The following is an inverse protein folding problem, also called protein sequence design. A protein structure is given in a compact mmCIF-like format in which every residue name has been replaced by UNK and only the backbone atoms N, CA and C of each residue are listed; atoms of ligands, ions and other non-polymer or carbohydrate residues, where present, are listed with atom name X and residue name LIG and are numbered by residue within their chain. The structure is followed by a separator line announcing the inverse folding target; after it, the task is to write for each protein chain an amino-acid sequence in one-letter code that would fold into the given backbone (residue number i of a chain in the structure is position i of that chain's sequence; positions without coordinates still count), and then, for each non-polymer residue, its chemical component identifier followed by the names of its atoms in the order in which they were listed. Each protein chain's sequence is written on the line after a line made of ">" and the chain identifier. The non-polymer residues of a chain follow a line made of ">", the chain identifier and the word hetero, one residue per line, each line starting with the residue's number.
data_IF_539299103480
#
_entry.id   IF_539299103480
#
_cell.length_a   1.000
_cell.length_b   1.000
_cell.length_c   1.000
_cell.angle_alpha   90.00
_cell.angle_beta   90.00
_cell.angle_gamma   90.00
#
_symmetry.space_group_name_H-M   'P 1'
#
loop_
_entity.id
_entity.type
_entity.pdbx_description
1 polymer ?
#
# COMPACT_ATOMS: atom_id res chain seq x y z
N UNK A 1 11.53 20.17 -5.21
CA UNK A 1 13.00 19.78 -3.71
C UNK A 1 12.73 18.58 -3.29
N UNK A 2 12.08 18.32 -1.89
CA UNK A 2 11.84 16.71 -1.66
C UNK A 2 11.85 15.67 -2.53
N UNK A 3 10.99 15.67 -3.88
CA UNK A 3 10.68 14.39 -4.65
C UNK A 3 12.17 14.24 -5.56
N UNK A 4 12.68 15.52 -5.45
CA UNK A 4 14.13 15.51 -5.92
C UNK A 4 15.52 14.31 -5.25
N UNK A 5 15.08 15.08 -3.97
CA UNK A 5 15.65 14.21 -2.73
C UNK A 5 15.52 13.14 -2.34
N UNK A 6 14.31 11.91 -3.25
CA UNK A 6 13.54 10.86 -3.16
C UNK A 6 14.20 10.37 -4.43
N UNK A 7 14.69 10.77 -5.36
CA UNK A 7 15.06 10.60 -6.49
C UNK A 7 16.67 10.40 -6.91
N UNK A 8 17.52 11.11 -6.19
CA UNK A 8 18.64 11.65 -6.49
C UNK A 8 19.55 10.94 -5.25
N UNK A 9 19.90 10.11 -5.31
CA UNK A 9 21.63 9.52 -4.50
C UNK A 9 21.16 8.72 -3.19
N UNK A 10 21.11 7.58 -3.36
CA UNK A 10 21.77 6.68 -2.84
C UNK A 10 22.63 6.91 -1.80
N UNK A 11 23.68 7.49 -1.82
CA UNK A 11 24.86 8.06 -1.34
C UNK A 11 25.54 8.77 -0.55
N UNK A 12 24.66 10.07 -0.74
CA UNK A 12 24.92 11.53 0.27
C UNK A 12 23.88 11.83 1.60
N UNK A 13 22.61 11.33 1.26
CA UNK A 13 22.09 11.51 2.39
C UNK A 13 22.19 10.49 3.51
N UNK A 14 21.68 10.95 4.51
CA UNK A 14 21.73 10.10 5.72
C UNK A 14 20.18 9.29 6.18
N UNK A 15 20.16 7.99 6.57
CA UNK A 15 19.15 7.91 6.90
C UNK A 15 18.33 9.05 8.01
N UNK A 16 19.00 9.86 8.63
CA UNK A 16 18.26 11.35 9.44
C UNK A 16 17.37 11.72 8.59
N UNK A 17 18.16 12.37 7.34
CA UNK A 17 17.89 13.36 6.46
C UNK A 17 16.64 12.41 5.23
N UNK A 18 16.56 11.65 5.26
CA UNK A 18 15.66 10.63 4.37
C UNK A 18 14.80 10.74 5.62
N UNK A 19 14.40 10.58 6.84
CA UNK A 19 13.00 10.49 7.74
C UNK A 19 12.72 11.31 8.18
N UNK A 20 13.65 12.85 7.98
CA UNK A 20 13.24 13.88 8.16
C UNK A 20 12.14 14.65 6.89
N UNK A 21 12.79 14.48 5.76
CA UNK A 21 12.10 14.82 4.24
C UNK A 21 11.07 14.03 4.30
N UNK A 22 10.70 12.85 4.74
CA UNK A 22 9.52 11.76 4.71
C UNK A 22 8.55 12.56 5.97
N UNK A 23 9.24 12.79 6.65
CA UNK A 23 8.12 13.42 7.57
C UNK A 23 7.54 14.41 7.35
N UNK A 24 8.09 15.64 6.79
CA UNK A 24 7.59 16.90 5.89
C UNK A 24 6.99 16.69 5.44
N UNK A 25 7.10 15.45 3.96
CA UNK A 25 6.14 15.05 3.02
C UNK A 25 4.72 14.70 3.89
N UNK A 26 4.92 13.66 4.67
CA UNK A 26 3.59 12.97 5.56
C UNK A 26 2.58 14.16 6.18
N UNK A 27 3.35 15.73 7.02
CA UNK A 27 2.61 16.25 7.54
C UNK A 27 1.72 17.47 6.51
N UNK A 28 2.66 17.38 4.90
CA UNK A 28 2.28 18.08 3.79
C UNK A 28 0.87 17.47 2.93
N UNK A 29 0.83 16.04 3.27
CA UNK A 29 0.06 15.06 2.01
C UNK A 29 -1.85 15.51 2.43
N UNK A 30 -2.16 15.84 3.52
CA UNK A 30 -3.62 15.84 4.17
C UNK A 30 -4.24 17.06 3.61
N UNK A 31 -3.27 17.77 2.80
CA UNK A 31 -3.95 19.23 1.56
C UNK A 31 -3.74 18.81 0.11
N UNK A 32 -4.83 19.00 -0.37
CA UNK A 32 -5.02 18.28 -1.75
C UNK A 32 -4.42 18.86 -2.75
N UNK A 33 -4.45 19.72 -2.52
CA UNK A 33 -3.18 21.19 -3.79
C UNK A 33 -1.54 19.93 -3.39
N UNK A 34 -1.51 20.23 -2.44
CA UNK A 34 0.40 19.48 -2.09
C UNK A 34 0.27 17.85 -2.45
N UNK A 35 -0.64 17.43 -2.37
CA UNK A 35 -0.80 15.53 -3.01
C UNK A 35 -0.79 16.09 -4.49
N UNK A 36 -1.34 16.38 -4.94
CA UNK A 36 -1.18 16.68 -6.65
C UNK A 36 -0.09 16.99 -6.95
N UNK A 37 0.83 18.45 -6.08
CA UNK A 37 2.32 18.31 -6.88
C UNK A 37 3.24 17.44 -6.49
N UNK A 38 3.06 16.75 -5.34
CA UNK A 38 3.40 15.25 -5.08
C UNK A 38 3.18 14.47 -5.93
N UNK A 39 2.31 14.05 -6.34
CA UNK A 39 2.01 13.09 -7.30
C UNK A 39 2.42 13.63 -8.91
N UNK A 40 2.75 14.35 -9.19
CA UNK A 40 2.95 15.38 -10.87
C UNK A 40 4.40 15.53 -10.58
N UNK A 41 5.31 15.49 -9.28
CA UNK A 41 6.57 15.53 -9.07
C UNK A 41 6.98 14.10 -9.60
N UNK A 42 6.36 12.76 -9.54
CA UNK A 42 6.37 11.35 -9.75
C UNK A 42 7.25 10.84 -7.80
N UNK A 43 6.75 11.81 -6.77
CA UNK A 43 6.63 10.69 -5.84
C UNK A 43 6.30 9.60 -5.27
N UNK A 44 5.16 9.29 -5.67
CA UNK A 44 4.64 7.70 -5.83
C UNK A 44 5.54 6.80 -5.93
N UNK A 45 6.42 6.59 -7.37
CA UNK A 45 7.20 5.72 -7.89
C UNK A 45 8.65 6.05 -6.91
N UNK A 46 8.79 7.22 -6.19
CA UNK A 46 10.18 7.29 -5.65
C UNK A 46 10.03 6.84 -4.24
N UNK A 47 8.88 6.57 -3.42
CA UNK A 47 8.32 6.00 -2.06
C UNK A 47 8.58 4.45 -2.46
N UNK A 48 7.55 3.88 -3.82
CA UNK A 48 7.89 2.65 -3.75
C UNK A 48 8.93 2.35 -4.20
N UNK A 49 9.89 2.76 -5.19
CA UNK A 49 11.61 2.19 -5.18
C UNK A 49 12.38 2.58 -3.72
N UNK A 50 12.01 3.63 -3.26
CA UNK A 50 12.84 3.50 -1.75
C UNK A 50 12.07 1.92 -0.54
N UNK A 51 10.97 1.88 -0.73
CA UNK A 51 10.52 0.88 0.02
C UNK A 51 10.80 -0.51 -0.19
N UNK A 52 11.48 -0.38 -1.61
CA UNK A 52 11.69 -2.09 -2.39
C UNK A 52 13.42 -2.20 -1.90
N UNK A 53 14.00 -0.85 -1.67
CA UNK A 53 15.30 -0.91 -0.65
C UNK A 53 14.98 -1.27 0.51
N UNK A 54 13.89 -1.57 1.19
CA UNK A 54 14.02 -2.71 2.53
C UNK A 54 14.49 -1.51 3.40
N UNK A 55 13.74 -0.78 3.88
CA UNK A 55 14.18 0.61 4.84
C UNK A 55 14.12 -0.11 6.68
N UNK A 56 14.44 0.95 6.78
CA UNK A 56 14.60 0.76 8.70
C UNK A 56 12.77 0.60 8.81
N UNK A 57 11.88 0.31 10.22
CA UNK A 57 10.67 -0.04 10.47
C UNK A 57 10.12 1.38 10.27
N UNK A 58 10.85 2.69 10.73
CA UNK A 58 10.12 4.32 10.98
C UNK A 58 9.93 4.65 9.13
N UNK A 59 10.98 4.18 7.82
CA UNK A 59 11.13 4.80 7.10
C UNK A 59 9.36 4.55 6.78
N UNK A 60 9.20 2.87 6.39
CA UNK A 60 8.25 2.34 5.80
C UNK A 60 7.12 2.64 6.82
N UNK A 61 7.32 3.32 8.02
CA UNK A 61 5.89 3.86 8.36
C UNK A 61 5.67 5.08 7.92
N UNK A 62 6.48 5.86 7.59
CA UNK A 62 6.04 7.53 6.81
C UNK A 62 6.09 7.09 5.21
N UNK A 63 6.93 6.43 4.83
CA UNK A 63 6.00 5.70 3.37
C UNK A 63 4.92 5.58 3.29
N UNK A 64 4.55 4.19 4.22
CA UNK A 64 3.30 4.29 3.66
C UNK A 64 2.00 4.79 4.36
N UNK A 65 2.20 5.89 5.34
CA UNK A 65 1.47 7.16 5.14
C UNK A 65 1.47 7.54 4.91
N UNK A 66 2.33 8.27 3.34
CA UNK A 66 2.32 9.34 2.18
C UNK A 66 1.87 8.41 1.17
N UNK A 67 2.27 7.46 1.35
CA UNK A 67 1.11 6.36 0.16
C UNK A 67 -0.64 6.37 0.11
N UNK A 68 -0.74 6.22 1.44
CA UNK A 68 -2.10 6.44 1.89
C UNK A 68 -2.43 7.28 1.35
N UNK A 69 -2.08 8.32 1.86
CA UNK A 69 -2.69 9.69 0.96
C UNK A 69 -2.30 10.24 -0.48
N UNK A 70 -1.42 9.80 -0.79
CA UNK A 70 -1.39 10.15 -2.10
C UNK A 70 -2.38 9.03 -3.24
N UNK A 71 -2.55 7.76 -2.59
CA UNK A 71 -3.45 6.92 -2.63
C UNK A 71 -5.18 7.34 -2.86
N UNK A 72 -5.28 8.57 -2.09
CA UNK A 72 -6.48 9.23 -1.54
C UNK A 72 -7.31 9.66 -2.74
N UNK A 73 -6.38 10.18 -3.98
CA UNK A 73 -6.61 10.71 -5.11
C UNK A 73 -7.02 9.86 -6.51
N UNK A 74 -7.48 9.67 -7.25
CA UNK A 74 -6.93 9.06 -8.93
C UNK A 74 -5.88 9.07 -8.99
N UNK A 75 -5.05 9.92 -9.27
CA UNK A 75 -3.88 10.36 -10.00
C UNK A 75 -2.80 9.83 -9.34
N UNK A 76 -2.26 9.85 -7.88
CA UNK A 76 -1.77 9.01 -7.35
C UNK A 76 -2.37 7.24 -7.47
N UNK A 77 -3.68 6.87 -7.34
CA UNK A 77 -3.66 5.52 -7.97
C UNK A 77 -3.23 5.14 -9.38
N UNK A 78 -3.60 6.09 -10.06
CA UNK A 78 -2.70 5.65 -11.14
C UNK A 78 -1.15 5.49 -11.52
N UNK A 79 -1.09 6.37 -10.93
CA UNK A 79 0.74 6.33 -10.85
C UNK A 79 1.21 5.02 -9.75
N UNK A 80 0.34 4.56 -8.28
CA UNK A 80 0.84 3.82 -7.55
C UNK A 80 0.94 2.21 -8.93
N UNK A 81 -0.47 2.32 -9.60
CA UNK A 81 -0.50 0.75 -10.25
C UNK A 81 0.18 1.00 -11.67
N UNK A 82 0.62 2.29 -12.14
CA UNK A 82 1.91 2.61 -13.24
C UNK A 82 3.08 1.47 -12.66
N UNK A 83 3.39 1.56 -11.42
CA UNK A 83 4.59 1.16 -10.61
C UNK A 83 4.57 -0.36 -10.58
N UNK A 84 5.00 -1.11 -11.13
CA UNK A 84 4.70 -2.45 -11.29
C UNK A 84 5.03 -3.32 -9.08
N UNK A 85 6.03 -2.18 -8.90
CA UNK A 85 6.03 -2.81 -7.57
C UNK A 85 5.10 -2.33 -6.31
N UNK A 86 4.23 -1.70 -6.91
CA UNK A 86 3.15 -1.03 -6.20
C UNK A 86 2.24 -1.85 -5.11
N UNK A 87 1.49 -2.97 -5.45
CA UNK A 87 0.58 -3.67 -4.70
C UNK A 87 1.40 -4.67 -3.98
N UNK A 88 2.82 -5.33 -4.67
CA UNK A 88 3.88 -5.94 -3.84
C UNK A 88 4.41 -5.10 -2.66
N UNK A 89 5.33 -4.05 -2.95
CA UNK A 89 5.51 -3.53 -1.19
C UNK A 89 4.51 -3.25 -0.28
N UNK A 90 3.43 -2.75 -0.90
CA UNK A 90 2.37 -2.83 0.11
C UNK A 90 2.28 -4.27 0.75
N UNK A 91 1.71 -5.53 0.18
CA UNK A 91 1.71 -6.45 0.55
C UNK A 91 2.23 -7.00 1.15
N UNK A 92 3.76 -6.60 1.08
CA UNK A 92 4.56 -7.62 1.80
C UNK A 92 5.24 -7.21 3.14
N UNK A 93 4.92 -5.27 3.37
CA UNK A 93 4.90 -5.50 4.75
C UNK A 93 3.94 -5.80 5.63
N UNK A 94 2.41 -6.02 4.92
CA UNK A 94 1.77 -6.19 6.27
C UNK A 94 2.33 -7.74 7.17
N UNK A 95 1.52 -7.63 8.59
CA UNK A 95 2.35 -8.39 9.30
C UNK A 95 3.48 -8.52 9.61
N UNK A 96 4.45 -7.47 9.29
CA UNK A 96 5.89 -7.57 9.37
C UNK A 96 6.46 -6.38 9.38
N UNK A 97 5.95 -5.11 10.23
CA UNK A 97 6.70 -3.51 10.16
C UNK A 97 5.75 -3.50 11.51
N UNK A 98 4.85 -3.01 11.74
CA UNK A 98 4.04 -2.56 12.84
C UNK A 98 2.36 -2.70 12.61
N UNK A 99 1.62 -2.35 13.62
CA UNK A 99 -0.15 -2.02 13.36
C UNK A 99 0.19 -0.69 13.01
N UNK A 100 0.09 0.53 12.90
CA UNK A 100 0.54 1.25 11.95
C UNK A 100 0.66 1.03 10.29
N UNK A 101 1.74 0.22 10.11
CA UNK A 101 2.04 -0.20 8.91
C UNK A 101 1.17 -0.53 8.43
N UNK A 102 0.62 -1.86 9.25
CA UNK A 102 -0.73 -2.75 8.90
C UNK A 102 -1.99 -1.68 8.75
N UNK A 103 -2.26 -1.41 8.97
CA UNK A 103 -3.72 -0.08 8.73
C UNK A 103 -3.38 1.04 7.67
N UNK A 104 -2.10 0.98 7.34
CA UNK A 104 -1.86 1.80 6.19
C UNK A 104 -2.36 1.10 4.78
N UNK A 105 -1.31 -0.10 5.08
CA UNK A 105 -1.27 -0.82 4.40
C UNK A 105 -2.14 -1.36 3.66
N UNK A 106 -3.44 -2.10 4.34
CA UNK A 106 -5.17 -2.37 4.61
C UNK A 106 -5.10 -1.14 3.78
N UNK A 107 -5.48 0.45 4.42
CA UNK A 107 -6.26 1.34 3.75
C UNK A 107 -5.76 1.64 2.38
N UNK A 108 -4.53 1.01 2.07
CA UNK A 108 -3.94 1.37 0.36
C UNK A 108 -4.49 0.36 -0.19
N UNK A 109 -4.73 -0.92 0.08
CA UNK A 109 -5.41 -1.77 -0.74
C UNK A 109 -7.09 -1.33 -0.72
N UNK A 110 -7.20 -1.28 0.30
CA UNK A 110 -9.22 -0.56 -0.23
C UNK A 110 -9.11 0.21 -0.65
N UNK A 111 -8.55 1.36 -0.65
CA UNK A 111 -8.64 2.13 -1.88
C UNK A 111 -8.68 1.78 -3.22
N UNK A 112 -7.60 0.77 -3.77
CA UNK A 112 -6.91 0.72 -4.80
C UNK A 112 -8.32 -0.82 -5.05
N UNK A 113 -8.89 -1.62 -4.34
CA UNK A 113 -9.87 -2.47 -4.31
C UNK A 113 -11.37 -1.76 -4.82
N UNK A 114 -11.25 -0.53 -4.14
CA UNK A 114 -12.64 0.27 -4.42
C UNK A 114 -12.65 0.95 -5.91
N UNK A 115 -12.01 1.59 -6.16
CA UNK A 115 -11.53 2.28 -7.07
C UNK A 115 -10.59 2.33 -8.20
N UNK A 116 -10.07 1.68 -8.24
CA UNK A 116 -9.16 0.99 -8.95
C UNK A 116 -8.98 -0.70 -9.49
N UNK A 117 -9.93 -1.93 -8.81
CA UNK A 117 -10.19 -2.95 -9.37
C UNK A 117 -10.43 -3.24 -10.68
N UNK A 118 -9.58 -3.13 -11.85
CA UNK A 118 -9.71 -3.98 -13.13
C UNK A 118 -9.01 -5.39 -12.98
N UNK A 119 -9.63 -6.49 -13.85
CA UNK A 119 -9.03 -7.68 -13.59
C UNK A 119 -7.50 -8.12 -13.66
N UNK A 120 -7.00 -6.73 -14.45
CA UNK A 120 -5.21 -6.65 -14.11
C UNK A 120 -4.94 -6.54 -12.51
N UNK A 121 -5.13 -5.45 -12.09
CA UNK A 121 -5.00 -5.31 -10.39
C UNK A 121 -5.57 -6.31 -9.50
N UNK A 122 -6.51 -7.33 -9.83
CA UNK A 122 -6.70 -8.14 -9.17
C UNK A 122 -6.33 -9.50 -9.30
N UNK A 123 -5.69 -9.59 -10.43
CA UNK A 123 -4.54 -10.90 -10.43
C UNK A 123 -3.47 -10.32 -9.93
N UNK A 124 -3.15 -9.72 -9.92
CA UNK A 124 -1.69 -9.07 -9.58
C UNK A 124 -1.46 -8.95 -8.07
N UNK A 125 -2.79 -8.64 -7.38
CA UNK A 125 -2.94 -8.91 -5.97
C UNK A 125 -2.98 -10.36 -5.77
N UNK A 126 -3.79 -11.38 -6.58
CA UNK A 126 -3.44 -12.94 -6.46
C UNK A 126 -1.80 -13.03 -6.13
N UNK A 127 -1.25 -12.99 -7.52
CA UNK A 127 0.17 -13.39 -7.92
C UNK A 127 1.14 -12.59 -6.68
N UNK A 128 0.97 -11.92 -5.79
CA UNK A 128 1.98 -11.06 -4.99
C UNK A 128 0.92 -12.00 -3.68
N UNK A 129 0.42 -12.62 -3.50
CA UNK A 129 -0.01 -12.92 -2.27
C UNK A 129 -0.94 -12.47 -1.33
N UNK A 130 -1.57 -11.23 -1.93
CA UNK A 130 -2.42 -9.60 -0.98
C UNK A 130 -3.50 -11.36 -0.73
N UNK A 131 -4.30 -11.60 -1.23
CA UNK A 131 -5.41 -12.44 -0.97
C UNK A 131 -5.08 -13.62 0.96
N UNK A 132 -3.90 -14.46 0.12
CA UNK A 132 -3.36 -14.79 1.71
C UNK A 132 -3.00 -14.08 2.96
N UNK A 133 -2.33 -12.63 2.61
CA UNK A 133 -2.04 -11.95 3.56
C UNK A 133 -3.50 -10.96 4.46
N UNK A 134 -4.05 -11.21 3.74
CA UNK A 134 -5.40 -10.79 4.13
C UNK A 134 -6.07 -11.48 5.02
N UNK A 135 -6.42 -12.87 4.43
CA UNK A 135 -7.25 -13.90 5.11
C UNK A 135 -6.30 -14.26 6.57
N UNK A 136 -4.92 -14.03 6.49
CA UNK A 136 -4.35 -14.23 7.55
C UNK A 136 -4.48 -13.34 8.88
N UNK A 137 -4.80 -12.22 8.05
CA UNK A 137 -4.71 -10.56 8.98
C UNK A 137 -6.23 -10.43 9.76
N UNK A 138 -7.19 -10.99 9.56
CA UNK A 138 -8.08 -11.20 9.85
C UNK A 138 -8.57 -12.72 11.10
N UNK A 139 -7.47 -13.49 11.09
CA UNK A 139 -7.34 -14.78 12.39
C UNK A 139 -6.13 -13.75 13.12
N UNK A 140 -5.55 -12.69 13.61
CA UNK A 140 -4.85 -12.16 14.21
C UNK A 140 -6.06 -11.44 15.13
N UNK A 141 -5.54 -10.89 16.00
CA UNK A 141 -6.05 -10.23 17.16
C UNK A 141 -5.65 -8.43 16.99
N UNK A 142 -6.47 -7.82 16.28
CA UNK A 142 -6.10 -6.75 15.25
C UNK A 142 -7.69 -5.62 15.31
N UNK A 143 -7.36 -4.71 15.50
CA UNK A 143 -8.32 -3.43 15.24
C UNK A 143 -9.74 -3.83 14.35
N UNK A 144 -10.94 -3.88 15.12
CA UNK A 144 -12.34 -4.42 14.54
C UNK A 144 -12.28 -3.64 12.93
N UNK A 145 -12.01 -2.38 13.08
CA UNK A 145 -12.05 -1.46 12.09
C UNK A 145 -11.46 -2.07 10.57
N UNK A 146 -10.12 -2.79 11.29
CA UNK A 146 -9.30 -3.12 10.38
C UNK A 146 -9.76 -4.40 9.68
N UNK A 147 -10.31 -5.45 10.37
CA UNK A 147 -11.33 -6.83 9.73
C UNK A 147 -12.15 -6.35 9.17
N UNK A 148 -13.35 -5.14 9.79
CA UNK A 148 -14.39 -4.94 8.52
C UNK A 148 -13.53 -4.04 7.38
N UNK A 149 -12.59 -3.37 7.61
CA UNK A 149 -11.44 -3.42 5.80
C UNK A 149 -11.19 -4.31 4.80
N UNK A 150 -10.95 -5.04 5.89
CA UNK A 150 -9.92 -6.44 5.13
C UNK A 150 -11.00 -7.14 4.83
N UNK A 151 -12.21 -7.35 5.36
CA UNK A 151 -13.15 -8.15 4.84
C UNK A 151 -14.04 -7.68 3.80
N UNK A 152 -14.25 -6.66 3.87
CA UNK A 152 -14.92 -5.98 2.67
C UNK A 152 -13.98 -5.72 0.96
N UNK A 153 -12.75 -5.73 1.10
CA UNK A 153 -12.10 -6.28 0.05
C UNK A 153 -11.89 -7.61 -0.17
N UNK A 154 -12.58 -8.26 0.38
CA UNK A 154 -11.86 -10.09 0.62
C UNK A 154 -13.33 -10.27 -0.14
N UNK A 155 -14.61 -9.87 0.09
CA UNK A 155 -15.78 -9.90 -0.71
C UNK A 155 -15.98 -9.24 -2.05
N UNK A 156 -15.22 -8.30 -2.07
CA UNK A 156 -15.90 -7.30 -3.25
C UNK A 156 -14.92 -7.73 -4.68
N UNK A 157 -13.98 -8.78 -4.13
CA UNK A 157 -13.16 -9.68 -5.28
C UNK A 157 -13.12 -11.30 -5.07
N UNK A 158 -13.80 -11.60 -4.32
CA UNK A 158 -13.83 -13.30 -4.34
C UNK A 158 -14.29 -14.48 -5.38
N UNK A 159 -15.34 -13.92 -6.04
CA UNK A 159 -15.51 -14.46 -7.55
C UNK A 159 -14.30 -14.20 -8.29
N UNK A 160 -13.64 -13.23 -8.45
CA UNK A 160 -12.45 -13.48 -9.28
C UNK A 160 -11.35 -14.69 -9.23
N UNK A 161 -11.38 -14.64 -7.52
CA UNK A 161 -10.09 -15.12 -6.66
C UNK A 161 -10.29 -16.49 -7.13
N UNK A 162 -11.43 -16.79 -6.70
CA UNK A 162 -12.55 -18.46 -6.70
C UNK A 162 -11.73 -19.17 -7.85
N UNK A 163 -11.71 -18.47 -8.95
CA UNK A 163 -11.57 -19.15 -10.37
C UNK A 163 -10.39 -19.73 -10.52
N UNK A 164 -9.42 -19.30 -9.86
CA UNK A 164 -7.72 -19.61 -9.55
C UNK A 164 -7.41 -20.82 -8.66
N UNK A 165 -7.08 -22.08 -9.02
CA UNK A 165 -6.53 -22.81 -8.18
C UNK A 165 -6.12 -22.77 -7.15
N UNK A 166 -5.09 -21.64 -7.33
CA UNK A 166 -3.99 -21.40 -5.76
C UNK A 166 -4.84 -21.19 -4.85
N UNK A 167 -6.18 -20.67 -5.07
CA UNK A 167 -6.94 -20.20 -3.76
C UNK A 167 -7.46 -21.47 -2.66
N UNK A 168 -7.20 -21.58 -1.85
CA UNK A 168 -8.02 -22.52 -0.64
C UNK A 168 -9.12 -21.90 -0.64
N UNK A 169 -10.63 -22.05 -1.38
CA UNK A 169 -11.94 -21.54 -1.57
C UNK A 169 -12.59 -21.81 0.21
N UNK A 170 -11.88 -22.99 0.92
CA UNK A 170 -12.64 -22.91 2.29
C UNK A 170 -11.71 -21.75 3.03
N UNK A 171 -11.11 -21.84 2.94
CA UNK A 171 -10.06 -20.17 3.97
C UNK A 171 -11.03 -19.08 3.23
N UNK A 172 -11.12 -18.65 1.76
CA UNK A 172 -11.78 -17.09 1.12
C UNK A 172 -13.19 -17.57 1.81
N UNK A 173 -13.94 -18.60 1.57
CA UNK A 173 -15.40 -18.65 1.50
C UNK A 173 -15.94 -18.22 3.48
N UNK A 174 -14.98 -18.56 4.42
CA UNK A 174 -14.84 -18.36 5.67
C UNK A 174 -15.29 -17.20 6.32
N UNK A 175 -14.78 -16.30 5.18
CA UNK A 175 -14.67 -14.52 5.63
C UNK A 175 -15.72 -14.00 4.45
N UNK A 176 -16.01 -14.73 3.65
CA UNK A 176 -16.83 -13.44 2.20
C UNK A 176 -18.18 -14.20 2.84
N UNK A 177 -19.01 -15.02 3.43
CA UNK A 177 -20.14 -15.70 3.82
C UNK A 177 -20.41 -15.06 4.86
#
# INVERSE_FOLDING_TARGET
>A
MIVGVLKQCTTRITQQGINSALHVLLDACPWGRNRLMMVESGAVSALIELELGSPEKRTTELILGILFHLCSCADGRAEFLRHKGGIAVVTKRIMRVSPAADDRAVLILSLISKFSATSWVVHEMLEVGTVTKLCMLLQLDCATYLKEKTTEILRSHSDDWLKFPCIDKSVLTRFVD
#
